data_IF_637223099768
#
_entry.id   IF_637223099768
#
_cell.length_a   1.000
_cell.length_b   1.000
_cell.length_c   1.000
_cell.angle_alpha   90.00
_cell.angle_beta   90.00
_cell.angle_gamma   90.00
#
_symmetry.space_group_name_H-M   'P 1'
#
loop_
_entity.id
_entity.type
_entity.pdbx_description
1 polymer ?
2 non-polymer ?
3 non-polymer ?
4 water ?
#
# COMPACT_ATOMS: atom_id res chain seq x y z
N UNK A 38 -10.85 6.25 -21.04
CA UNK A 38 -9.90 7.27 -21.54
C UNK A 38 -9.55 6.98 -23.00
N UNK A 39 -9.57 8.03 -23.82
CA UNK A 39 -9.19 7.95 -25.23
C UNK A 39 -7.74 7.52 -25.41
N UNK A 40 -6.97 7.55 -24.33
CA UNK A 40 -5.56 7.21 -24.36
C UNK A 40 -5.40 5.68 -24.35
N UNK A 41 -4.63 5.16 -25.30
CA UNK A 41 -4.32 3.72 -25.32
C UNK A 41 -3.06 3.54 -24.52
N UNK A 42 -2.97 2.37 -23.87
CA UNK A 42 -1.93 2.09 -22.86
C UNK A 42 -1.20 0.80 -23.19
N UNK A 43 0.09 0.92 -23.47
CA UNK A 43 0.90 -0.20 -23.87
C UNK A 43 2.13 -0.27 -22.99
N UNK A 44 2.34 -1.42 -22.35
CA UNK A 44 3.51 -1.62 -21.54
C UNK A 44 4.69 -2.14 -22.37
N UNK A 45 5.89 -1.63 -22.08
CA UNK A 45 7.14 -2.15 -22.66
C UNK A 45 7.85 -2.98 -21.58
N UNK A 46 7.88 -4.28 -21.83
CA UNK A 46 8.31 -5.28 -20.85
C UNK A 46 9.58 -5.91 -21.36
N UNK A 47 10.50 -6.25 -20.46
CA UNK A 47 11.70 -6.99 -20.83
C UNK A 47 12.76 -7.04 -19.76
N UNK A 48 13.61 -8.06 -19.84
CA UNK A 48 14.68 -8.23 -18.86
C UNK A 48 15.44 -6.95 -18.58
N UNK A 49 16.11 -6.90 -17.43
CA UNK A 49 17.06 -5.86 -17.05
C UNK A 49 18.03 -5.55 -18.18
N UNK A 50 18.00 -4.30 -18.63
CA UNK A 50 18.84 -3.82 -19.74
C UNK A 50 18.54 -4.50 -21.09
N UNK A 51 17.28 -4.90 -21.28
CA UNK A 51 16.83 -5.34 -22.58
C UNK A 51 16.98 -4.20 -23.61
N UNK A 52 16.71 -2.96 -23.17
CA UNK A 52 16.72 -1.75 -24.02
C UNK A 52 15.40 -0.96 -24.01
N UNK A 53 14.65 -1.10 -22.91
CA UNK A 53 13.29 -0.54 -22.85
C UNK A 53 13.30 0.98 -22.86
N UNK A 54 14.20 1.58 -22.06
CA UNK A 54 14.30 3.00 -21.90
C UNK A 54 14.81 3.60 -23.22
N UNK A 55 15.70 2.86 -23.88
CA UNK A 55 16.17 3.20 -25.22
C UNK A 55 15.04 3.25 -26.25
N UNK A 56 14.30 2.15 -26.37
CA UNK A 56 13.17 1.98 -27.29
C UNK A 56 12.12 3.05 -27.08
N UNK A 57 11.76 3.24 -25.83
CA UNK A 57 10.75 4.23 -25.45
C UNK A 57 11.26 5.66 -25.65
N UNK A 58 12.57 5.90 -25.43
CA UNK A 58 13.11 7.22 -25.77
C UNK A 58 13.11 7.48 -27.29
N UNK A 59 13.09 6.40 -28.07
CA UNK A 59 12.96 6.48 -29.55
C UNK A 59 11.51 6.75 -30.00
N UNK A 60 10.56 6.06 -29.38
CA UNK A 60 9.15 6.18 -29.77
C UNK A 60 8.53 7.55 -29.43
N UNK A 61 8.95 8.14 -28.31
CA UNK A 61 8.42 9.41 -27.80
C UNK A 61 8.52 10.52 -28.87
N UNK A 62 9.66 10.54 -29.55
CA UNK A 62 9.96 11.56 -30.55
C UNK A 62 9.31 11.33 -31.92
N UNK A 63 8.69 10.18 -32.15
CA UNK A 63 8.20 9.83 -33.50
C UNK A 63 6.77 10.21 -33.72
N UNK A 64 6.20 10.83 -32.71
CA UNK A 64 4.88 11.36 -32.81
C UNK A 64 4.66 12.28 -31.64
N UNK A 65 4.15 13.49 -31.91
CA UNK A 65 3.68 14.38 -30.84
C UNK A 65 2.56 13.69 -30.07
N UNK A 66 1.98 12.67 -30.69
CA UNK A 66 0.91 11.89 -30.11
C UNK A 66 1.43 10.71 -29.24
N UNK A 67 2.74 10.51 -29.23
CA UNK A 67 3.30 9.38 -28.48
C UNK A 67 3.98 9.86 -27.22
N UNK A 68 3.59 9.27 -26.11
CA UNK A 68 4.10 9.67 -24.83
C UNK A 68 4.57 8.49 -23.98
N UNK A 69 5.36 8.81 -22.96
CA UNK A 69 6.16 7.84 -22.21
C UNK A 69 6.10 8.07 -20.69
N UNK A 70 6.02 6.99 -19.91
CA UNK A 70 6.15 7.04 -18.46
C UNK A 70 7.30 6.16 -18.05
N UNK A 71 8.45 6.78 -17.69
CA UNK A 71 9.60 5.94 -17.36
C UNK A 71 9.42 5.19 -16.03
N UNK A 72 10.22 4.15 -15.84
CA UNK A 72 10.16 3.39 -14.61
C UNK A 72 10.76 4.20 -13.48
N UNK A 73 10.01 4.35 -12.37
CA UNK A 73 10.56 5.12 -11.28
C UNK A 73 11.77 4.46 -10.63
N UNK A 74 11.88 3.13 -10.64
CA UNK A 74 13.10 2.55 -10.07
C UNK A 74 14.29 2.73 -11.01
N UNK A 75 14.01 3.08 -12.26
CA UNK A 75 15.07 3.47 -13.19
C UNK A 75 15.79 4.72 -12.68
N UNK A 76 15.06 5.62 -12.04
CA UNK A 76 15.70 6.87 -11.58
C UNK A 76 16.33 6.80 -10.17
N UNK A 77 16.05 5.72 -9.43
CA UNK A 77 16.54 5.54 -8.08
C UNK A 77 18.01 5.07 -8.06
N UNK A 78 18.47 4.54 -9.19
CA UNK A 78 19.77 3.87 -9.28
C UNK A 78 20.99 4.78 -9.43
N UNK A 79 21.06 5.51 -10.55
CA UNK A 79 22.26 6.32 -10.89
C UNK A 79 22.78 7.26 -9.79
N UNK A 80 24.06 7.58 -9.87
CA UNK A 80 24.81 8.15 -8.75
C UNK A 80 24.49 9.61 -8.47
N UNK A 81 25.24 10.20 -7.53
CA UNK A 81 25.19 11.62 -7.24
C UNK A 81 26.24 12.34 -8.09
N UNK A 82 26.22 12.05 -9.39
CA UNK A 82 27.20 12.58 -10.35
C UNK A 82 27.22 14.11 -10.40
N UNK A 89 18.27 17.10 -9.39
CA UNK A 89 18.15 15.99 -8.45
C UNK A 89 17.99 16.49 -7.01
N UNK A 90 16.86 16.12 -6.39
CA UNK A 90 16.67 16.26 -4.95
C UNK A 90 15.75 15.10 -4.49
N UNK A 91 14.45 15.37 -4.36
CA UNK A 91 13.35 14.36 -4.34
C UNK A 91 13.26 13.27 -3.24
N UNK A 92 12.18 13.41 -2.47
CA UNK A 92 11.79 12.55 -1.36
C UNK A 92 11.44 11.10 -1.77
N UNK A 93 10.76 10.93 -2.90
CA UNK A 93 10.61 9.59 -3.50
C UNK A 93 11.98 8.96 -3.84
N UNK A 94 12.85 9.74 -4.48
CA UNK A 94 14.19 9.27 -4.92
C UNK A 94 15.18 8.98 -3.79
N UNK A 95 15.25 9.87 -2.80
CA UNK A 95 15.98 9.53 -1.58
C UNK A 95 15.45 8.23 -0.97
N UNK A 96 14.13 8.09 -0.87
CA UNK A 96 13.50 6.87 -0.33
C UNK A 96 13.85 5.67 -1.19
N UNK A 97 13.70 5.85 -2.50
CA UNK A 97 14.01 4.80 -3.44
C UNK A 97 15.51 4.49 -3.45
N UNK A 98 16.33 5.53 -3.46
CA UNK A 98 17.78 5.38 -3.39
C UNK A 98 18.12 4.45 -2.25
N UNK A 99 17.62 4.79 -1.05
CA UNK A 99 17.86 4.04 0.15
C UNK A 99 17.41 2.57 0.11
N UNK A 100 16.12 2.31 -0.15
CA UNK A 100 15.67 0.89 -0.14
C UNK A 100 16.29 0.03 -1.29
N UNK A 101 16.52 0.62 -2.48
CA UNK A 101 17.18 -0.12 -3.58
C UNK A 101 18.50 -0.67 -3.12
N UNK A 102 19.36 0.24 -2.65
CA UNK A 102 20.66 -0.12 -2.13
C UNK A 102 20.54 -1.14 -0.98
N UNK A 103 19.54 -0.94 -0.13
CA UNK A 103 19.27 -1.89 0.96
C UNK A 103 18.85 -3.28 0.50
N UNK A 104 18.08 -3.33 -0.59
CA UNK A 104 17.75 -4.59 -1.26
C UNK A 104 18.94 -5.32 -1.86
N UNK A 105 19.91 -4.58 -2.40
CA UNK A 105 21.18 -5.19 -2.87
C UNK A 105 21.95 -5.87 -1.74
N UNK A 106 22.05 -5.19 -0.59
CA UNK A 106 22.79 -5.67 0.57
C UNK A 106 22.10 -6.78 1.39
N UNK A 107 20.78 -6.73 1.55
CA UNK A 107 20.02 -7.76 2.28
C UNK A 107 18.61 -8.00 1.71
N UNK A 108 18.50 -8.74 0.58
CA UNK A 108 17.20 -8.90 -0.08
C UNK A 108 16.10 -9.52 0.79
N UNK A 109 16.47 -10.49 1.61
CA UNK A 109 15.50 -11.19 2.42
C UNK A 109 14.96 -10.35 3.59
N UNK A 110 15.64 -9.26 3.90
CA UNK A 110 15.12 -8.24 4.81
C UNK A 110 14.29 -7.11 4.12
N UNK A 111 14.58 -6.79 2.86
CA UNK A 111 14.06 -5.56 2.25
C UNK A 111 13.16 -5.72 1.03
N UNK A 112 13.04 -6.96 0.53
CA UNK A 112 12.19 -7.26 -0.67
C UNK A 112 10.73 -6.78 -0.57
N UNK A 113 10.07 -7.04 0.56
CA UNK A 113 8.68 -6.61 0.70
C UNK A 113 8.55 -5.09 0.66
N UNK A 114 9.40 -4.39 1.43
CA UNK A 114 9.37 -2.93 1.54
C UNK A 114 9.66 -2.32 0.20
N UNK A 115 10.64 -2.90 -0.50
CA UNK A 115 11.02 -2.43 -1.83
C UNK A 115 9.88 -2.57 -2.81
N UNK A 116 9.39 -3.80 -2.95
CA UNK A 116 8.36 -4.11 -3.92
C UNK A 116 7.13 -3.27 -3.69
N UNK A 117 6.79 -3.12 -2.41
CA UNK A 117 5.66 -2.32 -1.96
C UNK A 117 5.81 -0.92 -2.52
N UNK A 118 6.97 -0.32 -2.27
CA UNK A 118 7.22 1.05 -2.63
C UNK A 118 7.44 1.30 -4.13
N UNK A 119 8.16 0.39 -4.80
CA UNK A 119 8.31 0.43 -6.27
C UNK A 119 6.95 0.48 -7.01
N UNK A 120 6.01 -0.36 -6.58
CA UNK A 120 4.69 -0.38 -7.16
C UNK A 120 3.88 0.88 -6.88
N UNK A 121 3.87 1.34 -5.62
CA UNK A 121 3.27 2.64 -5.27
C UNK A 121 3.73 3.75 -6.21
N UNK A 122 5.05 3.95 -6.23
CA UNK A 122 5.75 4.85 -7.12
C UNK A 122 5.33 4.70 -8.60
N UNK A 123 5.21 3.46 -9.08
CA UNK A 123 4.75 3.25 -10.46
C UNK A 123 3.28 3.66 -10.63
N UNK A 124 2.43 3.24 -9.70
CA UNK A 124 1.02 3.58 -9.81
C UNK A 124 0.89 5.10 -9.77
N UNK A 125 1.57 5.77 -8.84
CA UNK A 125 1.46 7.22 -8.76
C UNK A 125 1.84 7.86 -10.09
N UNK A 126 3.05 7.53 -10.57
CA UNK A 126 3.62 8.09 -11.79
C UNK A 126 2.79 7.82 -13.06
N UNK A 127 2.11 6.66 -13.12
CA UNK A 127 1.24 6.29 -14.25
C UNK A 127 -0.03 7.14 -14.28
N UNK A 128 -0.60 7.36 -13.10
CA UNK A 128 -1.72 8.27 -12.95
C UNK A 128 -1.34 9.68 -13.38
N UNK A 129 -0.29 10.25 -12.82
CA UNK A 129 0.15 11.60 -13.23
C UNK A 129 0.31 11.80 -14.76
N UNK A 130 0.87 10.83 -15.47
CA UNK A 130 0.99 10.96 -16.92
C UNK A 130 -0.39 10.86 -17.62
N UNK A 131 -1.21 9.91 -17.19
CA UNK A 131 -2.59 9.84 -17.65
C UNK A 131 -3.30 11.17 -17.47
N UNK A 132 -3.17 11.75 -16.28
CA UNK A 132 -3.89 12.97 -15.92
C UNK A 132 -3.25 14.26 -16.41
N UNK A 133 -2.04 14.14 -16.93
CA UNK A 133 -1.23 15.29 -17.31
C UNK A 133 -0.93 15.40 -18.78
N UNK A 134 -0.66 14.27 -19.43
CA UNK A 134 -0.11 14.30 -20.78
C UNK A 134 -1.13 13.97 -21.87
N UNK A 135 -0.73 14.19 -23.12
CA UNK A 135 -1.46 13.70 -24.30
C UNK A 135 -2.84 14.31 -24.55
N UNK A 136 -3.17 15.40 -23.87
CA UNK A 136 -4.52 15.95 -23.89
C UNK A 136 -4.98 16.47 -25.27
N UNK A 137 -4.08 17.15 -25.97
CA UNK A 137 -4.37 17.69 -27.32
C UNK A 137 -4.00 16.73 -28.46
N UNK A 138 -3.89 15.45 -28.12
CA UNK A 138 -3.45 14.43 -29.07
C UNK A 138 -4.63 13.81 -29.79
N UNK A 139 -4.47 13.65 -31.10
CA UNK A 139 -5.51 13.04 -31.94
C UNK A 139 -5.52 11.52 -31.81
N UNK A 140 -4.34 10.92 -31.72
CA UNK A 140 -4.21 9.46 -31.68
C UNK A 140 -3.33 9.02 -30.52
N UNK A 141 -3.71 9.37 -29.27
CA UNK A 141 -2.72 9.35 -28.18
C UNK A 141 -2.29 7.93 -27.76
N UNK A 142 -0.98 7.74 -27.65
CA UNK A 142 -0.49 6.47 -27.19
C UNK A 142 0.42 6.75 -26.00
N UNK A 143 0.09 6.14 -24.87
CA UNK A 143 0.96 6.16 -23.72
C UNK A 143 1.67 4.80 -23.58
N UNK A 144 3.00 4.83 -23.62
CA UNK A 144 3.81 3.62 -23.49
C UNK A 144 4.35 3.56 -22.05
N UNK A 145 3.96 2.56 -21.29
CA UNK A 145 4.48 2.39 -19.94
C UNK A 145 5.83 1.63 -19.91
N UNK A 146 6.83 2.14 -19.18
CA UNK A 146 8.07 1.38 -18.93
C UNK A 146 7.84 0.37 -17.79
N UNK A 147 7.56 -0.87 -18.21
CA UNK A 147 6.95 -1.94 -17.42
C UNK A 147 5.55 -1.58 -16.88
N UNK A 148 5.02 -2.46 -16.04
CA UNK A 148 3.64 -2.41 -15.59
C UNK A 148 3.55 -2.85 -14.14
N UNK A 149 2.36 -2.69 -13.55
CA UNK A 149 2.10 -3.26 -12.25
C UNK A 149 2.32 -4.77 -12.31
N UNK A 150 2.11 -5.36 -13.49
CA UNK A 150 2.20 -6.81 -13.62
C UNK A 150 3.61 -7.39 -13.65
N UNK A 151 4.59 -6.65 -14.17
CA UNK A 151 5.98 -7.04 -14.04
C UNK A 151 6.48 -6.91 -12.63
N UNK A 152 6.01 -5.90 -11.89
CA UNK A 152 6.39 -5.75 -10.49
C UNK A 152 6.06 -7.04 -9.75
N UNK A 153 4.87 -7.57 -10.00
CA UNK A 153 4.33 -8.73 -9.34
C UNK A 153 4.84 -10.06 -9.94
N UNK A 154 4.56 -10.30 -11.21
CA UNK A 154 4.67 -11.67 -11.74
C UNK A 154 6.10 -11.95 -12.22
N UNK A 155 6.91 -10.90 -12.28
CA UNK A 155 8.33 -11.04 -12.55
C UNK A 155 9.15 -10.91 -11.27
N UNK A 156 9.26 -9.70 -10.73
CA UNK A 156 10.18 -9.42 -9.64
C UNK A 156 9.72 -9.96 -8.29
N UNK A 157 8.52 -9.59 -7.86
CA UNK A 157 7.97 -10.05 -6.57
C UNK A 157 7.86 -11.57 -6.52
N UNK A 158 7.32 -12.17 -7.59
CA UNK A 158 7.20 -13.64 -7.68
C UNK A 158 8.58 -14.31 -7.55
N UNK A 159 9.57 -13.76 -8.28
CA UNK A 159 10.94 -14.27 -8.19
C UNK A 159 11.54 -14.19 -6.79
N UNK A 160 11.33 -13.09 -6.08
CA UNK A 160 11.97 -12.93 -4.77
C UNK A 160 11.40 -13.92 -3.79
N UNK A 161 10.09 -14.14 -3.86
CA UNK A 161 9.43 -15.18 -3.08
C UNK A 161 9.99 -16.56 -3.40
N UNK A 162 10.04 -16.89 -4.68
CA UNK A 162 10.56 -18.19 -5.11
C UNK A 162 12.03 -18.31 -4.76
N UNK A 163 12.72 -17.16 -4.69
CA UNK A 163 14.13 -17.12 -4.28
C UNK A 163 14.26 -17.02 -2.76
N UNK A 164 13.12 -17.19 -2.08
CA UNK A 164 13.02 -17.19 -0.62
C UNK A 164 13.42 -15.89 0.08
N UNK A 165 13.47 -14.77 -0.65
CA UNK A 165 13.76 -13.46 -0.03
C UNK A 165 12.48 -12.84 0.55
N UNK A 166 11.35 -13.45 0.21
CA UNK A 166 10.07 -13.19 0.87
C UNK A 166 9.53 -14.51 1.39
N UNK A 167 9.01 -14.51 2.62
CA UNK A 167 8.29 -15.67 3.11
C UNK A 167 6.86 -15.68 2.57
N UNK A 168 6.15 -16.78 2.85
CA UNK A 168 4.72 -16.89 2.54
C UNK A 168 3.94 -15.66 2.98
N UNK A 169 4.13 -15.25 4.24
CA UNK A 169 3.39 -14.12 4.81
C UNK A 169 3.65 -12.86 3.99
N UNK A 170 4.92 -12.46 3.84
CA UNK A 170 5.28 -11.28 3.00
C UNK A 170 4.70 -11.34 1.59
N UNK A 171 4.88 -12.48 0.92
CA UNK A 171 4.36 -12.66 -0.44
C UNK A 171 2.84 -12.59 -0.50
N UNK A 172 2.11 -13.34 0.36
CA UNK A 172 0.65 -13.30 0.31
C UNK A 172 0.09 -11.94 0.77
N UNK A 173 0.78 -11.25 1.67
CA UNK A 173 0.38 -9.87 1.98
C UNK A 173 0.56 -8.97 0.75
N UNK A 174 1.72 -9.06 0.12
CA UNK A 174 1.99 -8.21 -1.05
C UNK A 174 0.90 -8.48 -2.11
N UNK A 175 0.54 -9.75 -2.31
CA UNK A 175 -0.40 -10.10 -3.37
C UNK A 175 -1.78 -9.54 -3.10
N UNK A 176 -2.20 -9.66 -1.83
CA UNK A 176 -3.43 -9.03 -1.32
C UNK A 176 -3.37 -7.48 -1.48
N UNK A 177 -2.31 -6.84 -0.98
CA UNK A 177 -2.03 -5.39 -1.20
C UNK A 177 -2.04 -4.99 -2.69
N UNK A 178 -1.49 -5.85 -3.54
CA UNK A 178 -1.41 -5.58 -4.98
C UNK A 178 -2.76 -5.73 -5.65
N UNK A 179 -3.55 -6.74 -5.26
CA UNK A 179 -4.91 -6.87 -5.78
C UNK A 179 -5.68 -5.62 -5.44
N UNK A 180 -5.60 -5.22 -4.17
CA UNK A 180 -6.33 -4.07 -3.67
C UNK A 180 -5.89 -2.72 -4.25
N UNK A 181 -4.58 -2.40 -4.18
CA UNK A 181 -4.08 -1.16 -4.74
C UNK A 181 -4.57 -1.00 -6.19
N UNK A 182 -4.51 -2.08 -6.98
CA UNK A 182 -4.80 -2.01 -8.42
C UNK A 182 -6.27 -2.11 -8.82
N UNK A 183 -7.10 -2.58 -7.91
CA UNK A 183 -8.53 -2.66 -8.16
C UNK A 183 -9.25 -1.45 -7.59
N UNK A 184 -8.49 -0.57 -6.95
CA UNK A 184 -8.98 0.65 -6.33
C UNK A 184 -8.60 1.90 -7.11
N UNK A 185 -7.33 2.02 -7.47
CA UNK A 185 -6.84 3.07 -8.37
C UNK A 185 -6.59 2.53 -9.75
N UNK A 186 -5.73 1.53 -9.82
CA UNK A 186 -5.16 1.08 -11.08
C UNK A 186 -6.12 0.78 -12.23
N UNK A 187 -7.41 1.02 -12.02
CA UNK A 187 -8.48 0.74 -13.00
C UNK A 187 -8.42 1.63 -14.24
N UNK A 188 -7.88 2.83 -14.07
CA UNK A 188 -7.67 3.69 -15.21
C UNK A 188 -6.47 3.15 -16.02
N UNK A 189 -5.70 2.24 -15.42
CA UNK A 189 -4.42 1.79 -16.00
C UNK A 189 -4.44 0.48 -16.79
N UNK A 190 -5.57 -0.23 -16.82
CA UNK A 190 -5.69 -1.50 -17.56
C UNK A 190 -5.14 -1.40 -18.98
N UNK A 191 -4.23 -2.32 -19.33
CA UNK A 191 -3.42 -2.23 -20.56
C UNK A 191 -4.20 -2.55 -21.82
N UNK A 192 -3.99 -1.75 -22.86
CA UNK A 192 -4.57 -1.99 -24.17
C UNK A 192 -3.77 -3.01 -24.97
N UNK A 193 -2.48 -3.09 -24.68
CA UNK A 193 -1.60 -4.15 -25.21
C UNK A 193 -0.22 -4.08 -24.59
N UNK A 194 0.64 -5.02 -24.99
CA UNK A 194 1.95 -5.18 -24.43
C UNK A 194 2.95 -5.41 -25.55
N UNK A 195 4.07 -4.73 -25.41
CA UNK A 195 5.22 -4.91 -26.28
C UNK A 195 6.24 -5.62 -25.44
N UNK A 196 6.63 -6.83 -25.85
CA UNK A 196 7.71 -7.55 -25.17
C UNK A 196 9.02 -7.49 -25.93
N UNK A 197 9.96 -6.76 -25.36
CA UNK A 197 11.29 -6.65 -25.90
C UNK A 197 12.07 -7.87 -25.47
N UNK A 198 12.24 -8.79 -26.41
CA UNK A 198 12.85 -10.05 -26.12
C UNK A 198 14.29 -10.03 -26.55
N UNK A 199 15.15 -10.17 -25.56
CA UNK A 199 16.57 -10.32 -25.72
C UNK A 199 17.04 -11.57 -24.91
N UNK A 200 18.19 -12.14 -25.27
CA UNK A 200 18.73 -13.27 -24.49
C UNK A 200 19.37 -12.82 -23.20
N UNK A 201 19.36 -13.68 -22.17
CA UNK A 201 19.96 -13.28 -20.91
C UNK A 201 21.37 -12.77 -21.13
N UNK A 202 22.02 -13.31 -22.15
CA UNK A 202 23.40 -12.97 -22.40
C UNK A 202 23.57 -11.60 -23.05
N UNK A 203 22.63 -11.20 -23.91
CA UNK A 203 22.62 -9.84 -24.44
C UNK A 203 22.53 -8.85 -23.29
N UNK A 204 21.60 -9.10 -22.37
CA UNK A 204 21.35 -8.21 -21.23
C UNK A 204 22.56 -7.99 -20.34
N UNK A 205 23.24 -9.10 -20.02
CA UNK A 205 24.47 -9.13 -19.25
C UNK A 205 25.47 -8.16 -19.87
N UNK A 206 25.72 -8.34 -21.17
CA UNK A 206 26.46 -7.39 -21.97
C UNK A 206 25.90 -5.96 -21.85
N UNK A 207 24.58 -5.79 -21.89
CA UNK A 207 24.06 -4.42 -21.86
C UNK A 207 24.12 -3.79 -20.46
N UNK A 208 24.17 -4.63 -19.42
CA UNK A 208 24.54 -4.19 -18.06
C UNK A 208 26.03 -3.86 -18.06
N UNK A 209 26.81 -4.77 -18.66
CA UNK A 209 28.19 -4.52 -19.07
C UNK A 209 28.22 -3.10 -19.64
N UNK A 210 27.69 -2.94 -20.85
CA UNK A 210 27.74 -1.64 -21.54
C UNK A 210 27.06 -0.45 -20.84
N UNK A 211 26.18 -0.69 -19.86
CA UNK A 211 25.48 0.44 -19.20
C UNK A 211 26.30 1.19 -18.15
N UNK A 212 26.86 0.47 -17.17
CA UNK A 212 27.79 1.08 -16.22
C UNK A 212 27.38 1.23 -14.76
N UNK A 213 26.24 0.68 -14.38
CA UNK A 213 25.77 0.78 -12.99
C UNK A 213 26.48 -0.25 -12.11
N UNK A 214 27.14 0.24 -11.07
CA UNK A 214 27.89 -0.63 -10.17
C UNK A 214 27.04 -1.76 -9.61
N UNK A 215 26.00 -1.38 -8.84
CA UNK A 215 25.13 -2.35 -8.18
C UNK A 215 24.84 -3.54 -9.08
N UNK A 216 24.55 -3.21 -10.35
CA UNK A 216 24.09 -4.15 -11.37
C UNK A 216 25.18 -5.05 -11.95
N UNK A 217 26.43 -4.58 -11.97
CA UNK A 217 27.53 -5.40 -12.50
C UNK A 217 27.59 -6.76 -11.80
N UNK A 218 27.07 -6.79 -10.57
CA UNK A 218 27.05 -7.97 -9.72
C UNK A 218 25.85 -8.88 -9.90
N UNK A 219 24.93 -8.50 -10.78
CA UNK A 219 23.86 -9.41 -11.15
C UNK A 219 24.45 -10.52 -12.02
N UNK A 220 24.39 -11.78 -11.53
CA UNK A 220 24.91 -12.88 -12.30
C UNK A 220 23.92 -13.31 -13.37
N UNK A 221 24.42 -14.06 -14.35
CA UNK A 221 23.59 -14.53 -15.45
C UNK A 221 22.41 -15.31 -14.94
N UNK A 222 22.65 -16.14 -13.91
CA UNK A 222 21.63 -17.01 -13.35
C UNK A 222 20.40 -16.23 -12.90
N UNK A 223 20.60 -15.01 -12.41
CA UNK A 223 19.46 -14.19 -12.02
C UNK A 223 18.80 -13.63 -13.28
N UNK A 224 19.60 -13.08 -14.19
CA UNK A 224 19.07 -12.69 -15.52
C UNK A 224 18.36 -13.83 -16.22
N UNK A 225 18.91 -15.04 -16.14
CA UNK A 225 18.22 -16.21 -16.65
C UNK A 225 16.84 -16.44 -15.99
N UNK A 226 16.75 -16.32 -14.68
CA UNK A 226 15.46 -16.54 -14.00
C UNK A 226 14.35 -15.61 -14.52
N UNK A 227 14.66 -14.31 -14.64
CA UNK A 227 13.66 -13.36 -15.11
C UNK A 227 13.28 -13.64 -16.58
N UNK A 228 14.28 -14.02 -17.37
CA UNK A 228 14.07 -14.45 -18.76
C UNK A 228 12.99 -15.54 -18.88
N UNK A 229 13.21 -16.68 -18.20
CA UNK A 229 12.22 -17.73 -18.18
C UNK A 229 10.83 -17.20 -17.83
N UNK A 230 10.74 -16.35 -16.80
CA UNK A 230 9.46 -15.84 -16.34
C UNK A 230 8.78 -14.89 -17.32
N UNK A 231 9.57 -14.09 -18.02
CA UNK A 231 9.04 -13.27 -19.11
C UNK A 231 8.50 -14.21 -20.19
N UNK A 232 9.31 -15.19 -20.59
CA UNK A 232 8.90 -16.16 -21.62
C UNK A 232 7.60 -16.91 -21.30
N UNK A 233 7.43 -17.35 -20.05
CA UNK A 233 6.17 -18.00 -19.68
C UNK A 233 4.97 -17.05 -19.56
N UNK A 234 5.23 -15.82 -19.10
CA UNK A 234 4.19 -14.82 -19.07
C UNK A 234 3.80 -14.41 -20.48
N UNK A 235 4.79 -14.04 -21.28
CA UNK A 235 4.47 -13.33 -22.52
C UNK A 235 4.49 -14.18 -23.80
N UNK A 236 5.54 -14.98 -23.99
CA UNK A 236 5.64 -15.80 -25.20
C UNK A 236 4.57 -16.88 -25.17
N UNK A 237 4.72 -17.87 -24.30
CA UNK A 237 3.76 -18.98 -24.17
C UNK A 237 2.37 -18.59 -23.66
N UNK A 238 2.29 -17.50 -22.90
CA UNK A 238 1.03 -17.08 -22.25
C UNK A 238 0.41 -18.21 -21.40
N UNK A 239 1.29 -19.04 -20.84
CA UNK A 239 0.87 -20.03 -19.85
C UNK A 239 0.34 -19.35 -18.59
N UNK A 240 1.18 -18.50 -17.99
CA UNK A 240 0.92 -17.86 -16.70
C UNK A 240 -0.48 -17.31 -16.59
N UNK A 241 -1.20 -17.77 -15.57
CA UNK A 241 -2.44 -17.17 -15.19
C UNK A 241 -2.10 -16.01 -14.26
N UNK A 242 -2.90 -14.95 -14.34
CA UNK A 242 -2.76 -13.83 -13.43
C UNK A 242 -4.10 -13.65 -12.78
N UNK A 243 -4.12 -13.07 -11.59
CA UNK A 243 -5.37 -12.68 -10.97
C UNK A 243 -5.97 -11.44 -11.64
N UNK A 244 -5.66 -11.26 -12.92
CA UNK A 244 -6.20 -10.11 -13.67
C UNK A 244 -6.82 -10.56 -14.97
N UNK A 245 -8.14 -10.67 -14.94
CA UNK A 245 -8.94 -11.40 -15.91
C UNK A 245 -8.72 -10.95 -17.37
N UNK A 246 -8.86 -9.65 -17.60
CA UNK A 246 -8.70 -9.05 -18.92
C UNK A 246 -7.31 -9.25 -19.54
N UNK A 247 -6.32 -9.60 -18.70
CA UNK A 247 -4.95 -9.84 -19.17
C UNK A 247 -4.90 -11.02 -20.14
N UNK A 248 -5.69 -12.04 -19.83
CA UNK A 248 -5.89 -13.21 -20.68
C UNK A 248 -6.04 -12.81 -22.14
N UNK A 249 -6.73 -11.69 -22.37
CA UNK A 249 -7.10 -11.29 -23.73
C UNK A 249 -6.39 -10.02 -24.25
N UNK A 250 -5.33 -9.57 -23.60
CA UNK A 250 -4.57 -8.43 -24.11
C UNK A 250 -3.58 -8.90 -25.19
N UNK A 251 -3.54 -8.21 -26.35
CA UNK A 251 -2.59 -8.41 -27.43
C UNK A 251 -1.12 -8.27 -27.04
N UNK A 252 -0.30 -9.23 -27.43
CA UNK A 252 1.13 -9.11 -27.16
C UNK A 252 1.88 -9.03 -28.48
N UNK A 253 2.84 -8.10 -28.53
CA UNK A 253 3.75 -7.98 -29.64
C UNK A 253 5.12 -8.32 -29.13
N UNK A 254 5.72 -9.37 -29.70
CA UNK A 254 7.07 -9.77 -29.36
C UNK A 254 8.07 -9.37 -30.41
N UNK A 255 9.07 -8.61 -29.97
CA UNK A 255 10.15 -8.10 -30.78
C UNK A 255 11.51 -8.62 -30.30
N UNK A 256 12.25 -9.20 -31.23
CA UNK A 256 13.63 -9.63 -31.01
C UNK A 256 14.48 -8.37 -30.97
N UNK A 257 15.18 -8.12 -29.85
CA UNK A 257 16.04 -6.92 -29.71
C UNK A 257 17.53 -7.20 -29.50
N UNK A 258 17.92 -8.45 -29.75
CA UNK A 258 19.32 -8.85 -29.64
C UNK A 258 20.25 -7.99 -30.51
N UNK A 259 19.91 -7.90 -31.79
CA UNK A 259 20.57 -6.95 -32.68
C UNK A 259 20.41 -5.54 -32.10
N UNK A 260 21.50 -4.78 -32.10
CA UNK A 260 21.50 -3.41 -31.63
C UNK A 260 20.57 -2.54 -32.55
N UNK A 261 19.65 -1.79 -31.95
CA UNK A 261 18.62 -1.07 -32.72
C UNK A 261 18.72 0.47 -32.71
N UNK A 262 19.78 1.00 -32.10
CA UNK A 262 20.03 2.45 -32.04
C UNK A 262 20.07 3.18 -33.39
N UNK A 263 20.54 2.50 -34.43
CA UNK A 263 20.72 3.13 -35.74
C UNK A 263 19.92 2.38 -36.77
N UNK A 264 19.06 1.48 -36.32
CA UNK A 264 18.33 0.62 -37.20
C UNK A 264 17.17 0.15 -36.36
N UNK A 265 16.19 1.04 -36.22
CA UNK A 265 15.00 0.72 -35.46
C UNK A 265 13.73 0.76 -36.28
N UNK A 266 13.85 1.21 -37.54
CA UNK A 266 12.68 1.44 -38.34
C UNK A 266 11.78 0.22 -38.49
N UNK A 267 12.35 -0.97 -38.69
CA UNK A 267 11.45 -2.10 -38.77
C UNK A 267 10.76 -2.42 -37.42
N UNK A 268 11.45 -2.19 -36.30
CA UNK A 268 10.83 -2.42 -34.99
C UNK A 268 9.58 -1.54 -34.84
N UNK A 269 9.74 -0.28 -35.23
CA UNK A 269 8.68 0.71 -35.09
C UNK A 269 7.56 0.44 -36.09
N UNK A 270 7.92 -0.03 -37.28
CA UNK A 270 6.93 -0.50 -38.26
C UNK A 270 6.02 -1.59 -37.69
N UNK A 271 6.60 -2.48 -36.87
CA UNK A 271 5.81 -3.54 -36.27
C UNK A 271 4.97 -2.97 -35.11
N UNK A 272 5.57 -2.08 -34.32
CA UNK A 272 4.79 -1.31 -33.32
C UNK A 272 3.61 -0.56 -33.95
N UNK A 273 3.86 0.24 -34.99
CA UNK A 273 2.79 0.90 -35.76
C UNK A 273 1.68 -0.02 -36.27
N UNK A 274 2.02 -1.20 -36.76
CA UNK A 274 0.98 -2.16 -37.21
C UNK A 274 0.20 -2.75 -36.02
N UNK A 275 0.95 -3.25 -35.05
CA UNK A 275 0.36 -3.72 -33.79
C UNK A 275 -0.66 -2.70 -33.27
N UNK A 276 -0.24 -1.43 -33.26
CA UNK A 276 -1.01 -0.34 -32.70
C UNK A 276 -2.28 0.02 -33.45
N UNK A 277 -2.37 -0.39 -34.72
CA UNK A 277 -3.56 -0.16 -35.54
C UNK A 277 -4.66 -1.20 -35.28
N UNK A 278 -4.25 -2.41 -34.93
CA UNK A 278 -5.18 -3.47 -34.50
C UNK A 278 -5.82 -3.19 -33.12
N UNK A 279 -5.57 -2.02 -32.54
CA UNK A 279 -5.96 -1.74 -31.15
C UNK A 279 -6.98 -0.61 -30.99
N UNK B 38 -22.25 13.12 1.55
CA UNK B 38 -22.21 11.91 2.43
C UNK B 38 -23.05 12.13 3.69
N UNK B 39 -24.21 11.48 3.73
CA UNK B 39 -25.10 11.58 4.89
C UNK B 39 -24.81 10.59 6.03
N UNK B 40 -23.99 9.57 5.80
CA UNK B 40 -23.57 8.78 6.96
C UNK B 40 -22.56 9.60 7.75
N UNK B 41 -22.84 9.80 9.04
CA UNK B 41 -21.86 10.42 9.92
C UNK B 41 -20.85 9.36 10.34
N UNK B 42 -19.58 9.71 10.28
CA UNK B 42 -18.50 8.78 10.64
C UNK B 42 -17.84 9.24 11.92
N UNK B 43 -17.90 8.38 12.91
CA UNK B 43 -17.31 8.67 14.22
C UNK B 43 -16.29 7.60 14.54
N UNK B 44 -15.07 8.01 14.92
CA UNK B 44 -14.08 7.09 15.49
C UNK B 44 -14.05 7.12 17.00
N UNK B 45 -13.88 5.93 17.53
CA UNK B 45 -13.68 5.65 18.93
C UNK B 45 -12.20 5.39 19.08
N UNK B 46 -11.56 6.18 19.95
CA UNK B 46 -10.11 6.09 20.15
C UNK B 46 -9.83 5.79 21.63
N UNK B 47 -8.66 5.18 21.88
CA UNK B 47 -8.14 4.83 23.20
C UNK B 47 -7.07 3.74 23.17
N UNK B 48 -6.50 3.49 24.35
CA UNK B 48 -5.41 2.53 24.55
C UNK B 48 -5.94 1.09 24.49
N UNK B 49 -5.00 0.14 24.46
CA UNK B 49 -5.28 -1.29 24.52
C UNK B 49 -6.09 -1.59 25.78
N UNK B 50 -7.27 -2.16 25.60
CA UNK B 50 -8.12 -2.65 26.67
C UNK B 50 -8.76 -1.56 27.51
N UNK B 51 -8.69 -0.30 27.05
CA UNK B 51 -9.48 0.79 27.62
C UNK B 51 -11.02 0.51 27.65
N UNK B 52 -11.52 -0.22 26.66
CA UNK B 52 -12.94 -0.61 26.64
C UNK B 52 -13.65 -0.32 25.32
N UNK B 53 -12.85 -0.04 24.30
CA UNK B 53 -13.32 0.37 22.96
C UNK B 53 -14.34 -0.61 22.35
N UNK B 54 -14.00 -1.89 22.23
CA UNK B 54 -14.93 -2.83 21.64
C UNK B 54 -16.21 -3.00 22.49
N UNK B 55 -16.04 -3.04 23.80
CA UNK B 55 -17.16 -3.17 24.74
C UNK B 55 -18.18 -2.06 24.55
N UNK B 56 -17.66 -0.83 24.47
CA UNK B 56 -18.46 0.37 24.33
C UNK B 56 -19.11 0.42 22.95
N UNK B 57 -18.35 -0.03 21.96
CA UNK B 57 -18.87 -0.13 20.59
C UNK B 57 -20.00 -1.13 20.50
N UNK B 58 -19.83 -2.29 21.13
CA UNK B 58 -20.89 -3.30 21.11
C UNK B 58 -22.13 -2.82 21.88
N UNK B 59 -21.91 -2.13 23.01
CA UNK B 59 -23.02 -1.45 23.72
C UNK B 59 -23.76 -0.49 22.74
N UNK B 60 -23.02 0.44 22.12
CA UNK B 60 -23.63 1.44 21.22
C UNK B 60 -24.51 0.83 20.14
N UNK B 61 -23.97 -0.19 19.47
CA UNK B 61 -24.61 -0.82 18.32
C UNK B 61 -26.02 -1.31 18.66
N UNK B 62 -26.18 -1.82 19.88
CA UNK B 62 -27.44 -2.38 20.38
C UNK B 62 -28.56 -1.35 20.59
N UNK B 63 -28.19 -0.08 20.73
CA UNK B 63 -29.13 0.94 21.18
C UNK B 63 -29.95 1.53 20.07
N UNK B 64 -29.40 1.53 18.86
CA UNK B 64 -30.11 2.13 17.74
C UNK B 64 -29.96 1.43 16.39
N UNK B 65 -31.04 1.57 15.61
CA UNK B 65 -31.15 1.06 14.25
C UNK B 65 -30.36 1.90 13.25
N UNK B 66 -30.18 3.18 13.56
CA UNK B 66 -29.41 4.06 12.73
C UNK B 66 -27.92 4.01 13.09
N UNK B 67 -27.55 3.14 14.03
CA UNK B 67 -26.16 3.12 14.51
C UNK B 67 -25.47 1.81 14.15
N UNK B 68 -24.39 1.94 13.41
CA UNK B 68 -23.64 0.77 13.01
C UNK B 68 -22.15 0.95 13.33
N UNK B 69 -21.43 -0.16 13.55
CA UNK B 69 -19.99 -0.13 13.98
C UNK B 69 -19.06 -0.75 12.93
N UNK B 70 -17.81 -0.30 12.87
CA UNK B 70 -16.79 -1.06 12.11
C UNK B 70 -15.70 -1.52 13.07
N UNK B 71 -15.70 -2.82 13.43
CA UNK B 71 -14.68 -3.25 14.39
C UNK B 71 -13.28 -3.25 13.75
N UNK B 72 -12.27 -2.92 14.54
CA UNK B 72 -10.90 -2.84 14.05
C UNK B 72 -10.35 -4.23 13.65
N UNK B 73 -9.75 -4.32 12.45
CA UNK B 73 -9.14 -5.55 11.96
C UNK B 73 -8.19 -6.25 12.92
N UNK B 74 -7.19 -5.54 13.44
CA UNK B 74 -6.15 -6.24 14.20
C UNK B 74 -6.68 -6.94 15.45
N UNK B 75 -7.78 -6.42 15.98
CA UNK B 75 -8.43 -7.02 17.12
C UNK B 75 -8.86 -8.44 16.77
N UNK B 76 -9.40 -8.62 15.57
CA UNK B 76 -9.85 -9.94 15.09
C UNK B 76 -8.69 -10.91 14.79
N UNK B 77 -7.53 -10.35 14.46
CA UNK B 77 -6.31 -11.16 14.19
C UNK B 77 -5.70 -11.83 15.42
N UNK B 78 -6.21 -11.50 16.59
CA UNK B 78 -5.73 -12.11 17.84
C UNK B 78 -6.19 -13.55 18.05
N UNK B 79 -7.48 -13.80 17.87
CA UNK B 79 -8.12 -15.07 18.28
C UNK B 79 -8.10 -16.22 17.27
N UNK B 80 -8.20 -17.46 17.77
CA UNK B 80 -8.49 -18.65 16.94
C UNK B 80 -9.93 -19.09 17.24
N UNK B 81 -10.19 -19.37 18.53
CA UNK B 81 -11.53 -19.55 19.10
C UNK B 81 -12.48 -20.42 18.26
N UNK B 90 -9.74 -20.25 8.18
CA UNK B 90 -8.77 -19.28 7.67
C UNK B 90 -9.30 -18.45 6.49
N UNK B 91 -9.55 -17.17 6.73
CA UNK B 91 -9.66 -16.21 5.63
C UNK B 91 -8.22 -15.74 5.38
N UNK B 92 -7.91 -15.37 4.13
CA UNK B 92 -6.60 -14.83 3.78
C UNK B 92 -6.14 -13.74 4.78
N UNK B 93 -6.97 -12.72 4.97
CA UNK B 93 -6.63 -11.62 5.85
C UNK B 93 -6.32 -12.13 7.27
N UNK B 94 -7.30 -12.85 7.81
CA UNK B 94 -7.20 -13.54 9.09
C UNK B 94 -5.86 -14.27 9.29
N UNK B 95 -5.45 -14.98 8.25
CA UNK B 95 -4.25 -15.81 8.22
C UNK B 95 -2.93 -15.01 8.23
N UNK B 96 -2.77 -14.14 7.24
CA UNK B 96 -1.66 -13.17 7.23
C UNK B 96 -1.62 -12.34 8.50
N UNK B 97 -2.82 -11.97 8.94
CA UNK B 97 -3.02 -11.09 10.08
C UNK B 97 -2.49 -11.71 11.37
N UNK B 98 -2.89 -12.95 11.63
CA UNK B 98 -2.46 -13.67 12.82
C UNK B 98 -0.95 -13.80 12.78
N UNK B 99 -0.46 -14.34 11.67
CA UNK B 99 0.97 -14.51 11.49
C UNK B 99 1.79 -13.27 11.73
N UNK B 100 1.35 -12.15 11.18
CA UNK B 100 2.17 -10.96 11.16
C UNK B 100 2.19 -10.26 12.54
N UNK B 101 1.09 -10.37 13.27
CA UNK B 101 0.99 -9.93 14.68
C UNK B 101 1.94 -10.71 15.60
N UNK B 102 2.08 -12.01 15.35
CA UNK B 102 2.91 -12.92 16.11
C UNK B 102 4.36 -12.57 15.82
N UNK B 103 4.69 -12.39 14.54
CA UNK B 103 6.04 -11.97 14.14
C UNK B 103 6.39 -10.63 14.71
N UNK B 104 5.44 -9.71 14.63
CA UNK B 104 5.49 -8.38 15.25
C UNK B 104 5.88 -8.41 16.72
N UNK B 105 5.11 -9.15 17.51
CA UNK B 105 5.49 -9.44 18.91
C UNK B 105 6.91 -10.00 19.00
N UNK B 106 7.17 -11.08 18.26
CA UNK B 106 8.47 -11.77 18.35
C UNK B 106 9.69 -10.99 17.89
N UNK B 107 9.50 -10.05 16.96
CA UNK B 107 10.62 -9.22 16.51
C UNK B 107 10.23 -7.87 15.84
N UNK B 108 9.94 -6.85 16.64
CA UNK B 108 9.29 -5.63 16.11
C UNK B 108 10.15 -4.74 15.20
N UNK B 109 11.46 -4.71 15.45
CA UNK B 109 12.42 -4.04 14.57
C UNK B 109 12.39 -4.59 13.14
N UNK B 110 12.08 -5.88 12.98
CA UNK B 110 11.95 -6.51 11.67
C UNK B 110 10.55 -6.33 11.04
N UNK B 111 9.51 -6.60 11.81
CA UNK B 111 8.15 -6.72 11.28
C UNK B 111 7.21 -5.53 11.37
N UNK B 112 7.65 -4.42 11.95
CA UNK B 112 6.71 -3.29 12.21
C UNK B 112 6.17 -2.60 10.96
N UNK B 113 7.06 -2.26 10.03
CA UNK B 113 6.60 -1.67 8.76
C UNK B 113 5.58 -2.56 8.06
N UNK B 114 5.81 -3.87 8.08
CA UNK B 114 5.01 -4.79 7.28
C UNK B 114 3.65 -4.92 7.93
N UNK B 115 3.67 -5.05 9.25
CA UNK B 115 2.47 -5.05 10.07
C UNK B 115 1.68 -3.77 9.90
N UNK B 116 2.34 -2.63 9.99
CA UNK B 116 1.57 -1.39 9.91
C UNK B 116 0.87 -1.11 8.59
N UNK B 117 1.52 -1.44 7.47
CA UNK B 117 0.87 -1.35 6.14
C UNK B 117 -0.34 -2.32 6.03
N UNK B 118 -0.17 -3.55 6.51
CA UNK B 118 -1.26 -4.49 6.38
C UNK B 118 -2.44 -4.12 7.27
N UNK B 119 -2.16 -3.77 8.52
CA UNK B 119 -3.18 -3.27 9.45
C UNK B 119 -3.99 -2.14 8.81
N UNK B 120 -3.29 -1.15 8.32
CA UNK B 120 -3.94 0.02 7.80
C UNK B 120 -4.73 -0.28 6.52
N UNK B 121 -4.10 -1.02 5.60
CA UNK B 121 -4.80 -1.51 4.42
C UNK B 121 -6.08 -2.29 4.76
N UNK B 122 -5.98 -3.21 5.72
CA UNK B 122 -7.10 -4.05 6.13
C UNK B 122 -8.19 -3.19 6.76
N UNK B 123 -7.78 -2.13 7.47
CA UNK B 123 -8.75 -1.24 8.09
C UNK B 123 -9.49 -0.35 7.05
N UNK B 124 -8.76 0.11 6.02
CA UNK B 124 -9.39 0.97 5.03
C UNK B 124 -10.48 0.18 4.29
N UNK B 125 -10.18 -1.08 4.00
CA UNK B 125 -11.13 -1.85 3.25
C UNK B 125 -12.29 -2.31 4.10
N UNK B 126 -12.08 -2.53 5.40
CA UNK B 126 -13.19 -2.83 6.32
C UNK B 126 -14.15 -1.62 6.38
N UNK B 127 -13.60 -0.42 6.56
CA UNK B 127 -14.42 0.80 6.66
C UNK B 127 -15.12 1.16 5.32
N UNK B 128 -14.42 0.95 4.20
CA UNK B 128 -14.99 1.26 2.88
C UNK B 128 -16.18 0.35 2.57
N UNK B 129 -16.06 -0.92 2.95
CA UNK B 129 -17.15 -1.88 2.75
C UNK B 129 -18.36 -1.58 3.61
N UNK B 130 -18.14 -1.25 4.89
CA UNK B 130 -19.24 -0.83 5.77
C UNK B 130 -20.02 0.33 5.18
N UNK B 131 -19.30 1.37 4.78
CA UNK B 131 -19.89 2.62 4.32
C UNK B 131 -20.73 2.48 3.08
N UNK B 132 -20.36 1.58 2.17
CA UNK B 132 -21.16 1.38 0.96
C UNK B 132 -22.16 0.25 1.11
N UNK B 133 -22.14 -0.38 2.29
CA UNK B 133 -23.05 -1.49 2.59
C UNK B 133 -24.16 -1.05 3.53
N UNK B 134 -23.76 -0.56 4.70
CA UNK B 134 -24.66 -0.32 5.85
C UNK B 134 -25.48 0.97 5.75
N UNK B 135 -26.49 1.06 6.63
CA UNK B 135 -27.29 2.27 6.86
C UNK B 135 -27.89 2.96 5.63
N UNK B 136 -28.29 2.17 4.64
CA UNK B 136 -28.90 2.71 3.43
C UNK B 136 -30.27 3.36 3.65
N UNK B 137 -31.11 2.75 4.51
CA UNK B 137 -32.45 3.28 4.81
C UNK B 137 -32.54 4.24 6.01
N UNK B 138 -31.48 4.31 6.81
CA UNK B 138 -31.47 5.10 8.05
C UNK B 138 -31.85 6.55 7.81
N UNK B 139 -32.47 7.17 8.81
CA UNK B 139 -32.82 8.59 8.76
C UNK B 139 -31.71 9.48 9.34
N UNK B 140 -31.08 9.03 10.43
CA UNK B 140 -29.93 9.71 11.03
C UNK B 140 -28.74 8.72 11.14
N UNK B 141 -28.10 8.39 10.01
CA UNK B 141 -27.09 7.31 10.05
C UNK B 141 -25.76 7.72 10.68
N UNK B 142 -25.22 6.84 11.53
CA UNK B 142 -23.93 7.05 12.15
C UNK B 142 -23.19 5.72 12.13
N UNK B 143 -21.97 5.74 11.62
CA UNK B 143 -21.12 4.58 11.63
C UNK B 143 -20.00 4.94 12.61
N UNK B 144 -19.83 4.10 13.62
CA UNK B 144 -18.75 4.21 14.61
C UNK B 144 -17.56 3.31 14.21
N UNK B 145 -16.40 3.90 13.98
CA UNK B 145 -15.19 3.12 13.71
C UNK B 145 -14.49 2.74 15.03
N UNK B 146 -14.13 1.47 15.21
CA UNK B 146 -13.19 1.12 16.28
C UNK B 146 -11.80 1.49 15.80
N UNK B 147 -11.26 2.56 16.38
CA UNK B 147 -10.04 3.21 15.89
C UNK B 147 -10.13 3.70 14.44
N UNK B 148 -9.01 4.17 13.91
CA UNK B 148 -8.97 4.82 12.61
C UNK B 148 -7.55 4.77 12.06
N UNK B 149 -7.38 5.32 10.85
CA UNK B 149 -6.11 5.34 10.18
C UNK B 149 -5.15 6.40 10.73
N UNK B 150 -5.70 7.42 11.39
CA UNK B 150 -4.87 8.36 12.17
C UNK B 150 -4.25 7.75 13.41
N UNK B 151 -4.97 6.89 14.11
CA UNK B 151 -4.30 6.23 15.23
C UNK B 151 -3.33 5.19 14.71
N UNK B 152 -3.61 4.58 13.55
CA UNK B 152 -2.65 3.65 12.94
C UNK B 152 -1.29 4.29 12.76
N UNK B 153 -1.30 5.49 12.21
CA UNK B 153 -0.10 6.25 11.93
C UNK B 153 0.43 7.07 13.14
N UNK B 154 -0.45 7.81 13.81
CA UNK B 154 -0.01 8.83 14.80
C UNK B 154 0.10 8.35 16.23
N UNK B 155 -0.45 7.18 16.52
CA UNK B 155 -0.19 6.52 17.80
C UNK B 155 0.79 5.39 17.55
N UNK B 156 0.36 4.39 16.79
CA UNK B 156 1.09 3.13 16.75
C UNK B 156 2.38 3.18 15.91
N UNK B 157 2.25 3.50 14.62
CA UNK B 157 3.41 3.60 13.74
C UNK B 157 4.43 4.63 14.25
N UNK B 158 3.97 5.83 14.61
CA UNK B 158 4.81 6.84 15.30
C UNK B 158 5.50 6.32 16.59
N UNK B 159 4.75 5.66 17.48
CA UNK B 159 5.39 4.98 18.61
C UNK B 159 6.47 3.95 18.22
N UNK B 160 6.19 3.12 17.21
CA UNK B 160 7.23 2.18 16.76
C UNK B 160 8.44 2.90 16.16
N UNK B 161 8.23 4.04 15.49
CA UNK B 161 9.34 4.86 15.01
C UNK B 161 10.22 5.37 16.18
N UNK B 162 9.55 5.90 17.20
CA UNK B 162 10.23 6.40 18.39
C UNK B 162 10.81 5.28 19.26
N UNK B 163 10.42 4.04 19.01
CA UNK B 163 11.03 2.86 19.66
C UNK B 163 12.20 2.24 18.91
N UNK B 164 12.53 2.83 17.76
CA UNK B 164 13.59 2.31 16.88
C UNK B 164 13.20 0.99 16.24
N UNK B 165 11.90 0.78 16.06
CA UNK B 165 11.42 -0.48 15.46
C UNK B 165 11.12 -0.27 13.96
N UNK B 166 11.09 0.99 13.55
CA UNK B 166 11.13 1.33 12.13
C UNK B 166 12.26 2.31 11.99
N UNK B 167 13.16 2.03 11.06
CA UNK B 167 14.20 2.97 10.72
C UNK B 167 13.58 4.10 9.90
N UNK B 168 14.33 5.18 9.71
CA UNK B 168 13.91 6.40 9.00
C UNK B 168 13.24 6.30 7.60
N UNK B 169 13.78 5.45 6.75
CA UNK B 169 13.22 5.31 5.40
C UNK B 169 11.91 4.53 5.50
N UNK B 170 11.75 3.69 6.52
CA UNK B 170 10.52 2.88 6.61
C UNK B 170 9.42 3.80 7.02
N UNK B 171 9.75 4.69 7.96
CA UNK B 171 8.78 5.60 8.51
C UNK B 171 8.34 6.57 7.41
N UNK B 172 9.31 6.98 6.59
CA UNK B 172 9.15 7.95 5.52
C UNK B 172 8.28 7.34 4.37
N UNK B 173 8.62 6.13 3.98
CA UNK B 173 7.85 5.35 3.02
C UNK B 173 6.42 5.08 3.53
N UNK B 174 6.29 4.64 4.78
CA UNK B 174 4.95 4.45 5.35
C UNK B 174 4.11 5.74 5.36
N UNK B 175 4.73 6.86 5.74
CA UNK B 175 4.03 8.15 5.74
C UNK B 175 3.57 8.56 4.35
N UNK B 176 4.46 8.40 3.36
CA UNK B 176 4.19 8.62 1.94
C UNK B 176 2.98 7.79 1.39
N UNK B 177 2.95 6.50 1.67
CA UNK B 177 1.86 5.61 1.25
C UNK B 177 0.50 5.97 1.89
N UNK B 178 0.51 6.16 3.21
CA UNK B 178 -0.64 6.66 4.00
C UNK B 178 -1.18 8.02 3.51
N UNK B 179 -0.31 9.00 3.30
CA UNK B 179 -0.68 10.34 2.82
C UNK B 179 -1.36 10.26 1.45
N UNK B 180 -0.73 9.49 0.57
CA UNK B 180 -1.19 9.34 -0.80
C UNK B 180 -2.63 8.85 -0.86
N UNK B 181 -2.87 7.67 -0.28
CA UNK B 181 -4.18 7.03 -0.21
C UNK B 181 -5.28 7.85 0.45
N UNK B 182 -5.08 8.23 1.70
CA UNK B 182 -6.08 9.07 2.37
C UNK B 182 -6.28 10.47 1.72
N UNK B 183 -5.39 10.83 0.80
CA UNK B 183 -5.60 11.99 -0.09
C UNK B 183 -6.19 11.51 -1.45
N UNK B 184 -6.14 10.20 -1.67
CA UNK B 184 -6.80 9.57 -2.81
C UNK B 184 -8.21 9.15 -2.41
N UNK B 185 -8.27 8.29 -1.39
CA UNK B 185 -9.49 7.62 -0.92
C UNK B 185 -9.98 8.18 0.38
N UNK B 186 -9.06 8.52 1.28
CA UNK B 186 -9.42 8.90 2.66
C UNK B 186 -10.70 9.71 2.70
N UNK B 187 -10.97 10.37 1.58
CA UNK B 187 -12.20 11.10 1.30
C UNK B 187 -13.42 10.61 2.06
N UNK B 188 -14.13 9.63 1.50
CA UNK B 188 -15.42 9.25 2.06
C UNK B 188 -15.27 8.55 3.39
N UNK B 189 -14.04 8.47 3.89
CA UNK B 189 -13.78 7.92 5.22
C UNK B 189 -13.63 9.02 6.26
N UNK B 190 -13.28 10.22 5.80
CA UNK B 190 -13.06 11.40 6.65
C UNK B 190 -14.07 11.46 7.78
N UNK B 191 -13.62 11.90 8.95
CA UNK B 191 -14.45 11.80 10.14
C UNK B 191 -15.31 13.04 10.37
N UNK B 192 -16.41 12.83 11.09
CA UNK B 192 -17.30 13.89 11.54
C UNK B 192 -17.02 14.22 13.02
N UNK B 193 -16.38 13.27 13.70
CA UNK B 193 -16.01 13.45 15.10
C UNK B 193 -15.25 12.26 15.65
N UNK B 194 -14.66 12.46 16.83
CA UNK B 194 -13.87 11.48 17.54
C UNK B 194 -14.34 11.35 18.98
N UNK B 195 -14.48 10.10 19.44
CA UNK B 195 -14.81 9.79 20.85
C UNK B 195 -13.65 9.05 21.49
N UNK B 196 -13.10 9.65 22.54
CA UNK B 196 -11.88 9.16 23.18
C UNK B 196 -12.22 8.58 24.52
N UNK B 197 -12.04 7.28 24.63
CA UNK B 197 -12.24 6.51 25.85
C UNK B 197 -10.97 6.50 26.70
N UNK B 198 -10.92 7.38 27.68
CA UNK B 198 -9.74 7.55 28.50
C UNK B 198 -9.72 6.60 29.69
N UNK B 199 -8.70 5.73 29.71
CA UNK B 199 -8.40 4.88 30.83
C UNK B 199 -6.93 5.04 31.24
N UNK B 200 -6.61 4.85 32.52
CA UNK B 200 -5.19 4.84 32.92
C UNK B 200 -4.51 3.58 32.44
N UNK B 201 -3.17 3.66 32.30
CA UNK B 201 -2.42 2.52 31.82
C UNK B 201 -2.58 1.33 32.78
N UNK B 202 -2.64 1.63 34.08
CA UNK B 202 -2.88 0.61 35.11
C UNK B 202 -4.28 -0.02 34.94
N UNK B 203 -5.27 0.78 34.57
CA UNK B 203 -6.58 0.19 34.21
C UNK B 203 -6.51 -0.78 33.03
N UNK B 204 -5.82 -0.38 31.96
CA UNK B 204 -5.64 -1.25 30.78
C UNK B 204 -4.86 -2.53 31.08
N UNK B 205 -3.81 -2.40 31.89
CA UNK B 205 -3.01 -3.55 32.31
C UNK B 205 -3.89 -4.62 32.95
N UNK B 206 -4.71 -4.20 33.92
CA UNK B 206 -5.70 -5.08 34.54
C UNK B 206 -6.73 -5.64 33.54
N UNK B 207 -7.20 -4.79 32.63
CA UNK B 207 -8.18 -5.24 31.64
C UNK B 207 -7.54 -6.22 30.66
N UNK B 208 -6.30 -5.96 30.25
CA UNK B 208 -5.56 -6.92 29.41
C UNK B 208 -5.53 -8.29 30.08
N UNK B 209 -5.30 -8.26 31.39
CA UNK B 209 -5.14 -9.45 32.18
C UNK B 209 -6.52 -10.09 32.32
N UNK B 210 -7.56 -9.29 32.50
CA UNK B 210 -8.94 -9.80 32.47
C UNK B 210 -9.34 -10.42 31.13
N UNK B 211 -8.86 -9.86 30.04
CA UNK B 211 -9.30 -10.33 28.73
C UNK B 211 -8.59 -11.63 28.34
N UNK B 212 -7.41 -11.86 28.90
CA UNK B 212 -6.74 -13.15 28.83
C UNK B 212 -6.18 -13.64 27.50
N UNK B 213 -5.93 -12.73 26.56
CA UNK B 213 -5.17 -13.06 25.34
C UNK B 213 -3.70 -13.37 25.66
N UNK B 214 -3.27 -14.62 25.40
CA UNK B 214 -1.88 -15.06 25.67
C UNK B 214 -0.84 -14.01 25.32
N UNK B 215 -0.88 -13.61 24.05
CA UNK B 215 0.01 -12.61 23.47
C UNK B 215 0.19 -11.42 24.38
N UNK B 216 -0.95 -10.86 24.77
CA UNK B 216 -0.98 -9.55 25.41
C UNK B 216 -0.45 -9.57 26.84
N UNK B 217 -0.36 -10.77 27.42
CA UNK B 217 0.03 -10.91 28.83
C UNK B 217 1.40 -10.33 29.14
N UNK B 218 2.27 -10.23 28.12
CA UNK B 218 3.62 -9.69 28.32
C UNK B 218 3.76 -8.20 28.00
N UNK B 219 2.64 -7.55 27.73
CA UNK B 219 2.68 -6.11 27.42
C UNK B 219 3.00 -5.37 28.73
N UNK B 220 4.13 -4.67 28.76
CA UNK B 220 4.55 -4.02 29.99
C UNK B 220 3.87 -2.67 30.16
N UNK B 221 3.70 -2.25 31.42
CA UNK B 221 3.07 -0.95 31.70
C UNK B 221 3.72 0.20 30.94
N UNK B 222 5.04 0.15 30.83
CA UNK B 222 5.82 1.13 30.09
C UNK B 222 5.31 1.36 28.67
N UNK B 223 5.07 0.28 27.92
CA UNK B 223 4.57 0.41 26.56
C UNK B 223 3.17 1.06 26.63
N UNK B 224 2.29 0.52 27.48
CA UNK B 224 0.97 1.14 27.71
C UNK B 224 1.12 2.63 28.02
N UNK B 225 2.09 2.99 28.85
CA UNK B 225 2.31 4.42 29.22
C UNK B 225 2.81 5.27 28.05
N UNK B 226 3.53 4.70 27.10
CA UNK B 226 3.92 5.45 25.89
C UNK B 226 2.66 5.73 25.06
N UNK B 227 1.83 4.70 24.94
CA UNK B 227 0.61 4.78 24.11
C UNK B 227 -0.35 5.78 24.72
N UNK B 228 -0.40 5.78 26.05
CA UNK B 228 -1.24 6.74 26.80
C UNK B 228 -0.86 8.17 26.46
N UNK B 229 0.44 8.46 26.46
CA UNK B 229 0.94 9.83 26.27
C UNK B 229 0.61 10.34 24.87
N UNK B 230 0.68 9.45 23.88
CA UNK B 230 0.38 9.83 22.51
C UNK B 230 -1.11 10.17 22.34
N UNK B 231 -1.97 9.46 23.08
CA UNK B 231 -3.42 9.70 23.05
C UNK B 231 -3.71 11.02 23.75
N UNK B 232 -3.26 11.17 25.00
CA UNK B 232 -3.48 12.44 25.72
C UNK B 232 -3.03 13.57 24.82
N UNK B 233 -1.82 13.40 24.28
CA UNK B 233 -1.18 14.35 23.37
C UNK B 233 -2.04 14.75 22.19
N UNK B 234 -2.47 13.75 21.42
CA UNK B 234 -3.29 13.96 20.20
C UNK B 234 -4.73 14.36 20.55
N UNK B 235 -5.31 13.70 21.53
CA UNK B 235 -6.77 13.78 21.63
C UNK B 235 -7.29 14.67 22.72
N UNK B 236 -6.49 14.91 23.77
CA UNK B 236 -6.95 15.78 24.86
C UNK B 236 -6.29 17.14 24.82
N UNK B 237 -4.95 17.16 24.81
CA UNK B 237 -4.26 18.44 24.82
C UNK B 237 -4.19 19.03 23.41
N UNK B 238 -4.37 18.16 22.41
CA UNK B 238 -4.37 18.52 20.97
C UNK B 238 -3.12 19.28 20.53
N UNK B 239 -1.96 18.76 20.91
CA UNK B 239 -0.69 19.37 20.58
C UNK B 239 -0.05 18.71 19.36
N UNK B 240 -0.33 17.42 19.17
CA UNK B 240 0.19 16.67 18.01
C UNK B 240 -0.10 17.33 16.67
N UNK B 241 0.91 17.36 15.80
CA UNK B 241 0.72 17.84 14.43
C UNK B 241 0.60 16.69 13.42
N UNK B 242 -0.18 16.94 12.37
CA UNK B 242 -0.67 15.88 11.51
C UNK B 242 -0.89 16.40 10.10
N UNK B 243 -0.73 15.51 9.13
CA UNK B 243 -0.83 15.88 7.72
C UNK B 243 -2.25 16.04 7.18
N UNK B 244 -3.25 15.82 8.03
CA UNK B 244 -4.64 15.98 7.61
C UNK B 244 -5.25 17.17 8.33
N UNK B 245 -5.33 18.28 7.61
CA UNK B 245 -5.67 19.60 8.15
C UNK B 245 -7.03 19.63 8.85
N UNK B 246 -8.03 19.00 8.24
CA UNK B 246 -9.37 18.98 8.80
C UNK B 246 -9.42 18.52 10.26
N UNK B 247 -8.63 17.48 10.58
CA UNK B 247 -8.54 16.93 11.94
C UNK B 247 -8.19 17.95 13.01
N UNK B 248 -7.91 19.18 12.60
CA UNK B 248 -7.58 20.25 13.52
C UNK B 248 -8.87 20.84 14.08
N UNK B 249 -9.92 20.79 13.28
CA UNK B 249 -11.21 21.30 13.70
C UNK B 249 -12.27 20.22 13.96
N UNK B 250 -11.86 18.95 13.92
CA UNK B 250 -12.76 17.86 14.26
C UNK B 250 -13.06 17.84 15.77
N UNK B 251 -14.36 17.81 16.14
CA UNK B 251 -14.76 17.80 17.54
C UNK B 251 -14.43 16.50 18.24
N UNK B 252 -14.04 16.61 19.50
CA UNK B 252 -13.63 15.47 20.27
C UNK B 252 -14.43 15.40 21.56
N UNK B 253 -14.96 14.21 21.83
CA UNK B 253 -15.59 13.92 23.09
C UNK B 253 -14.69 13.02 23.89
N UNK B 254 -14.29 13.47 25.07
CA UNK B 254 -13.54 12.60 25.94
C UNK B 254 -14.44 11.97 26.98
N UNK B 255 -14.30 10.66 27.13
CA UNK B 255 -15.01 9.89 28.15
C UNK B 255 -14.04 9.14 29.07
N UNK B 256 -14.20 9.36 30.37
CA UNK B 256 -13.44 8.61 31.35
C UNK B 256 -14.06 7.23 31.61
N UNK B 257 -13.35 6.18 31.17
CA UNK B 257 -13.79 4.79 31.32
C UNK B 257 -12.92 4.00 32.32
N UNK B 258 -12.41 4.66 33.36
CA UNK B 258 -11.67 3.95 34.42
C UNK B 258 -12.56 3.11 35.33
N UNK B 259 -13.82 3.54 35.50
CA UNK B 259 -14.91 2.76 36.12
C UNK B 259 -15.49 1.77 35.13
N UNK B 260 -15.86 0.59 35.62
CA UNK B 260 -16.58 -0.43 34.85
C UNK B 260 -17.90 0.17 34.37
N UNK B 261 -18.27 -0.10 33.12
CA UNK B 261 -19.46 0.53 32.57
C UNK B 261 -20.37 -0.46 31.88
N UNK B 262 -19.97 -1.72 31.87
CA UNK B 262 -20.75 -2.74 31.16
C UNK B 262 -22.20 -2.84 31.65
N UNK B 263 -22.44 -2.46 32.91
CA UNK B 263 -23.80 -2.41 33.47
C UNK B 263 -24.23 -1.02 33.93
N UNK B 264 -23.46 0.01 33.58
CA UNK B 264 -23.72 1.35 34.06
C UNK B 264 -23.12 2.31 33.05
N UNK B 265 -23.73 2.33 31.87
CA UNK B 265 -23.27 3.14 30.77
C UNK B 265 -24.21 4.25 30.32
N UNK B 266 -25.31 4.49 31.04
CA UNK B 266 -26.31 5.42 30.48
C UNK B 266 -25.78 6.84 30.31
N UNK B 267 -24.99 7.28 31.28
CA UNK B 267 -24.39 8.59 31.23
C UNK B 267 -23.36 8.70 30.10
N UNK B 268 -22.69 7.59 29.79
CA UNK B 268 -21.74 7.58 28.66
C UNK B 268 -22.53 7.82 27.38
N UNK B 269 -23.55 6.98 27.17
CA UNK B 269 -24.43 7.12 26.00
C UNK B 269 -25.09 8.49 25.86
N UNK B 270 -25.54 9.09 26.97
CA UNK B 270 -26.17 10.43 26.94
C UNK B 270 -25.22 11.49 26.37
N UNK B 271 -23.95 11.42 26.75
CA UNK B 271 -22.96 12.35 26.21
C UNK B 271 -22.77 12.13 24.70
N UNK B 272 -22.82 10.88 24.26
CA UNK B 272 -22.68 10.58 22.83
C UNK B 272 -23.80 11.22 22.00
N UNK B 273 -25.04 11.03 22.44
CA UNK B 273 -26.19 11.63 21.74
C UNK B 273 -26.09 13.13 21.69
N UNK B 274 -25.82 13.73 22.85
CA UNK B 274 -25.58 15.17 22.95
C UNK B 274 -24.50 15.66 21.95
N UNK B 275 -23.33 15.01 21.98
CA UNK B 275 -22.26 15.21 20.97
C UNK B 275 -22.82 15.15 19.54
N UNK B 276 -23.50 14.05 19.23
CA UNK B 276 -23.97 13.79 17.87
C UNK B 276 -24.85 14.93 17.33
N UNK B 277 -25.58 15.59 18.22
CA UNK B 277 -26.47 16.68 17.83
C UNK B 277 -25.70 17.98 17.53
N UNK B 278 -24.53 18.15 18.15
CA UNK B 278 -23.65 19.28 17.90
C UNK B 278 -22.98 19.21 16.53
N UNK B 279 -22.73 17.98 16.06
CA UNK B 279 -22.07 17.78 14.76
C UNK B 279 -23.09 17.99 13.64
#
# INVERSE_FOLDING_TARGET
MGSSHHHHHHSGLVPRGSHMATPPKRSSPSFSASSEGTRIKKISIEGNIAAGKSTFVNILKQLSEDWEVVPEPVARWSNVQSTQDEFEELTMEQKNGGNVLQMMYEKPERWSFTFQTYACLSRIRAQLASLNGKLKDAEKPVLFFERSVYSDRYIFASNLYESESMNETEWTIYQDWHDWMNNQFGQSLELDGIIYLQATPETCLHRIYLRGRNEEQGIPLEYLEKLHYKHESWLLHRTLKTNFDYLQEVPILTLDVNEDFKDKYESLVEKVKEFLSTL
MGSSHHHHHHSGLVPRGSHMATPPKRSSPSFSASSEGTRIKKISIEGNIAAGKSTFVNILKQLSEDWEVVPEPVARWSNVQSTQDEFEELTMEQKNGGNVLQMMYEKPERWSFTFQTYACLSRIRAQLASLNGKLKDAEKPVLFFERSVYSDRYIFASNLYESESMNETEWTIYQDWHDWMNNQFGQSLELDGIIYLQATPETCLHRIYLRGRNEEQGIPLEYLEKLHYKHESWLLHRTLKTNFDYLQEVPILTLDVNEDFKDKYESLVEKVKEFLSTL
#
